data_IF_479315392232
#
_entry.id   IF_479315392232
#
_cell.length_a   1.000
_cell.length_b   1.000
_cell.length_c   1.000
_cell.angle_alpha   90.00
_cell.angle_beta   90.00
_cell.angle_gamma   90.00
#
_symmetry.space_group_name_H-M   'P 1'
#
loop_
_entity.id
_entity.type
_entity.pdbx_description
1 polymer ?
#
# COMPACT_ATOMS: atom_id res chain seq x y z
N UNK A 1 17.25 2.28 -17.51
CA UNK A 1 16.06 1.56 -17.08
C UNK A 1 14.94 2.84 -17.50
N UNK A 2 13.53 2.16 -17.11
CA UNK A 2 12.47 2.60 -17.92
C UNK A 2 12.48 4.17 -17.09
N UNK A 3 11.76 5.51 -17.25
CA UNK A 3 11.34 6.66 -16.82
C UNK A 3 10.08 6.45 -16.07
N UNK A 4 10.19 6.46 -15.29
CA UNK A 4 8.39 6.60 -14.42
C UNK A 4 8.30 8.32 -14.44
N UNK A 5 7.17 8.62 -15.14
CA UNK A 5 6.66 10.46 -14.57
C UNK A 5 5.37 10.06 -13.05
N UNK A 6 5.63 10.40 -12.20
CA UNK A 6 5.14 10.84 -11.09
C UNK A 6 4.45 12.10 -11.02
N UNK A 7 3.17 12.45 -11.00
CA UNK A 7 2.83 13.87 -10.48
C UNK A 7 2.21 13.65 -8.89
N UNK A 8 2.32 14.93 -8.24
CA UNK A 8 2.16 15.09 -7.09
C UNK A 8 1.36 16.01 -7.49
N UNK A 9 0.47 16.22 -5.95
CA UNK A 9 -0.76 17.18 -6.13
C UNK A 9 0.01 18.65 -4.43
N UNK A 10 0.04 19.64 -4.63
CA UNK A 10 0.30 20.66 -3.69
C UNK A 10 -1.14 20.62 -3.34
N UNK A 11 -2.41 21.29 -3.92
CA UNK A 11 -3.57 21.94 -3.48
C UNK A 11 -4.58 20.40 -3.56
N UNK A 12 -4.11 18.93 -3.19
CA UNK A 12 -5.39 18.46 -2.84
C UNK A 12 -5.48 18.77 -1.22
N UNK A 13 -6.81 18.50 -0.99
CA UNK A 13 -7.42 18.42 0.38
C UNK A 13 -8.78 18.11 0.33
N UNK A 14 -8.83 17.75 1.98
CA UNK A 14 -10.04 16.64 2.12
C UNK A 14 -11.20 17.98 2.31
N UNK A 15 -12.54 16.87 1.42
CA UNK A 15 -13.32 18.11 0.91
C UNK A 15 -14.14 18.03 2.38
N UNK A 16 -14.16 17.76 3.22
CA UNK A 16 -15.03 17.66 4.66
C UNK A 16 -14.57 18.68 5.37
N UNK A 17 -13.06 18.69 5.91
CA UNK A 17 -12.54 19.39 6.96
C UNK A 17 -11.13 20.69 6.38
N UNK A 18 -10.85 20.42 4.92
CA UNK A 18 -10.23 21.29 4.23
C UNK A 18 -8.66 20.74 4.73
N UNK A 19 -8.20 19.78 5.38
CA UNK A 19 -6.88 19.96 5.38
C UNK A 19 -6.12 19.40 4.32
N UNK A 20 -4.81 19.96 4.08
CA UNK A 20 -4.17 19.39 3.03
C UNK A 20 -3.95 17.93 2.87
N UNK A 21 -4.73 16.64 2.04
CA UNK A 21 -4.08 15.53 1.78
C UNK A 21 -2.77 15.07 1.24
N UNK A 22 -2.05 14.88 2.27
CA UNK A 22 -0.46 14.88 2.20
C UNK A 22 -0.02 13.11 1.41
N UNK A 23 -1.66 12.50 1.21
CA UNK A 23 -1.32 11.40 -0.14
C UNK A 23 -1.34 11.78 -0.91
N UNK A 24 -1.22 13.26 -1.85
CA UNK A 24 -1.05 14.10 -2.70
C UNK A 24 0.93 13.95 -3.31
N UNK A 25 1.30 13.37 -1.45
CA UNK A 25 2.90 14.04 -2.11
C UNK A 25 3.43 12.46 -1.99
N UNK A 26 4.97 12.95 -2.75
CA UNK A 26 5.58 11.64 -3.02
C UNK A 26 6.59 11.38 -1.51
N UNK A 27 5.94 9.95 -0.95
CA UNK A 27 6.83 9.99 0.28
C UNK A 27 8.27 9.26 -0.11
N UNK A 28 9.31 9.41 0.74
CA UNK A 28 10.15 9.02 0.98
C UNK A 28 10.35 6.20 1.02
N UNK A 29 9.30 6.48 1.79
CA UNK A 29 8.61 5.00 2.07
C UNK A 29 8.54 4.51 0.75
N UNK A 30 7.81 5.02 -0.04
CA UNK A 30 7.49 4.54 -1.77
C UNK A 30 8.62 4.38 -2.54
N UNK A 31 9.21 5.30 -2.46
CA UNK A 31 10.30 5.35 -3.17
C UNK A 31 11.53 4.38 -2.75
N UNK A 32 11.98 3.92 -1.70
CA UNK A 32 12.59 2.84 -0.68
C UNK A 32 11.82 1.68 -1.23
N UNK A 33 10.28 1.58 -0.93
CA UNK A 33 9.64 0.53 -1.56
C UNK A 33 10.42 0.10 -3.03
N UNK A 34 9.60 0.91 -3.86
CA UNK A 34 10.34 0.88 -5.28
C UNK A 34 11.42 0.43 -5.73
N UNK A 35 11.97 0.99 -5.32
CA UNK A 35 13.32 0.50 -5.41
C UNK A 35 14.15 -1.05 -5.08
N UNK A 36 13.08 -1.37 -3.81
CA UNK A 36 14.00 -2.19 -3.18
C UNK A 36 12.81 -4.19 -3.82
N UNK A 37 11.81 -3.21 -4.48
CA UNK A 37 11.42 -4.11 -5.23
C UNK A 37 11.85 -4.65 -6.61
N UNK A 38 12.53 -3.47 -7.10
CA UNK A 38 13.62 -3.65 -8.35
C UNK A 38 14.21 -4.48 -8.43
N UNK A 39 14.69 -5.07 -7.11
CA UNK A 39 15.69 -6.03 -7.12
C UNK A 39 15.52 -7.18 -6.33
N UNK A 40 14.16 -7.39 -6.57
CA UNK A 40 13.39 -9.00 -6.04
C UNK A 40 13.89 -9.49 -6.95
N UNK A 41 13.53 -11.13 -6.85
CA UNK A 41 13.41 -12.41 -7.88
C UNK A 41 12.42 -11.63 -9.11
N UNK A 42 12.11 -11.82 -10.15
CA UNK A 42 11.02 -11.36 -10.79
C UNK A 42 9.34 -11.89 -10.17
N UNK A 43 9.85 -13.13 -10.22
CA UNK A 43 8.87 -14.62 -9.68
C UNK A 43 7.95 -13.85 -9.18
N UNK A 44 8.28 -12.58 -7.53
CA UNK A 44 8.17 -12.15 -6.41
C UNK A 44 6.26 -11.09 -7.46
N UNK A 45 6.59 -10.69 -9.00
CA UNK A 45 5.12 -9.67 -9.36
C UNK A 45 5.11 -10.44 -10.22
N UNK A 46 6.10 -11.04 -11.03
CA UNK A 46 5.30 -11.60 -12.51
C UNK A 46 4.05 -12.99 -12.30
N UNK A 47 2.92 -12.10 -12.84
CA UNK A 47 1.77 -13.27 -13.20
C UNK A 47 0.95 -13.16 -11.67
N UNK A 48 1.30 -11.98 -10.31
CA UNK A 48 0.45 -11.30 -9.60
C UNK A 48 -0.66 -10.79 -9.91
N UNK A 49 -1.26 -10.84 -8.80
CA UNK A 49 -2.08 -9.85 -8.22
C UNK A 49 -1.81 -9.02 -7.13
N UNK A 50 -1.64 -7.80 -7.56
CA UNK A 50 -1.21 -6.92 -6.32
C UNK A 50 -2.18 -5.53 -5.98
N UNK A 51 -2.09 -5.68 -4.45
CA UNK A 51 -3.38 -4.56 -4.54
C UNK A 51 -1.89 -2.94 -3.52
N UNK A 52 -2.62 -1.99 -3.54
CA UNK A 52 -1.73 -1.21 -3.02
C UNK A 52 -2.72 -0.16 -2.10
N UNK A 53 -2.46 -0.58 -0.84
CA UNK A 53 -3.62 0.45 0.61
C UNK A 53 -2.82 1.73 0.64
N UNK A 54 -3.59 2.83 0.60
CA UNK A 54 -3.21 4.00 1.20
C UNK A 54 -1.95 4.26 0.03
N UNK A 55 -2.39 4.41 -1.34
CA UNK A 55 -1.76 4.60 -2.22
C UNK A 55 -0.53 5.88 -2.76
N UNK A 56 -1.70 7.19 -2.29
CA UNK A 56 -1.32 8.14 -2.54
C UNK A 56 -0.86 8.32 -3.98
N UNK A 57 0.16 8.54 -4.50
CA UNK A 57 0.33 8.94 -5.65
C UNK A 57 0.92 7.64 -6.60
N UNK A 58 0.78 6.22 -5.74
CA UNK A 58 0.78 4.81 -6.29
C UNK A 58 2.18 4.43 -6.76
N UNK A 59 3.28 4.99 -6.59
CA UNK A 59 4.35 4.21 -7.23
C UNK A 59 4.77 3.26 -6.82
N UNK A 60 5.03 2.32 -5.58
CA UNK A 60 5.25 0.94 -5.53
C UNK A 60 3.76 0.54 -6.58
N UNK A 61 2.59 0.54 -6.69
CA UNK A 61 1.69 -0.57 -7.67
C UNK A 61 2.18 -0.25 -8.53
N UNK A 62 2.47 1.27 -9.37
CA UNK A 62 3.06 1.09 -10.74
C UNK A 62 4.43 0.44 -11.04
N UNK A 63 5.14 0.27 -10.26
CA UNK A 63 6.38 -0.31 -10.27
C UNK A 63 6.17 -2.27 -10.64
N UNK A 64 5.15 -2.37 -9.37
CA UNK A 64 4.59 -3.73 -9.72
C UNK A 64 3.99 -3.95 -10.88
N UNK A 65 3.47 -2.76 -11.42
CA UNK A 65 2.88 -3.17 -12.72
C UNK A 65 4.11 -3.47 -13.59
N UNK A 66 5.28 -2.77 -13.70
CA UNK A 66 6.48 -2.86 -14.46
C UNK A 66 7.14 -3.91 -14.18
N UNK A 67 7.27 -4.48 -12.99
CA UNK A 67 7.61 -5.95 -12.87
C UNK A 67 7.19 -7.20 -12.91
N UNK A 68 5.96 -6.92 -13.98
CA UNK A 68 5.20 -7.89 -14.95
C UNK A 68 3.78 -8.14 -13.54
N UNK A 69 3.04 -7.65 -12.90
CA UNK A 69 2.00 -8.13 -12.32
C UNK A 69 0.46 -8.13 -13.43
N UNK A 70 -0.11 -9.16 -12.92
CA UNK A 70 -1.17 -8.93 -13.92
C UNK A 70 -2.12 -8.03 -14.06
N UNK A 71 -2.43 -7.38 -12.75
CA UNK A 71 -3.29 -6.83 -12.41
C UNK A 71 -2.94 -6.22 -10.71
N UNK A 72 -2.75 -4.53 -11.29
CA UNK A 72 -2.35 -4.24 -9.79
C UNK A 72 -3.80 -3.03 -9.43
N UNK A 73 -4.19 -2.96 -8.49
CA UNK A 73 -5.29 -1.99 -7.93
C UNK A 73 -4.83 -1.39 -6.87
N UNK A 74 -4.77 0.27 -7.63
CA UNK A 74 -4.18 1.28 -6.51
C UNK A 74 -5.74 1.44 -5.68
N UNK A 75 -5.03 1.88 -4.35
CA UNK A 75 -6.69 2.07 -3.23
C UNK A 75 -6.09 3.44 -2.69
N UNK A 76 -6.96 4.29 -2.33
CA UNK A 76 -7.00 5.26 -1.66
C UNK A 76 -8.46 5.97 -1.15
N UNK A 77 -8.59 7.34 -0.46
CA UNK A 77 -9.90 8.04 -0.25
C UNK A 77 -10.02 8.82 -1.59
N UNK A 78 -11.43 8.79 -1.84
CA UNK A 78 -11.89 9.55 -3.18
C UNK A 78 -11.25 10.20 -3.78
N UNK A 79 -11.17 12.00 -2.98
CA UNK A 79 -9.84 12.92 -3.49
C UNK A 79 -9.08 12.30 -4.13
N UNK A 80 -7.86 11.48 -3.44
CA UNK A 80 -6.74 11.26 -4.34
C UNK A 80 -6.50 10.10 -5.54
N UNK A 81 -8.07 9.65 -6.01
CA UNK A 81 -8.29 9.04 -7.34
C UNK A 81 -7.76 9.77 -8.32
N UNK A 82 -8.30 10.50 -8.75
CA UNK A 82 -7.71 11.51 -10.31
C UNK A 82 -6.64 11.29 -10.31
N UNK A 83 -5.38 12.01 -9.20
CA UNK A 83 -4.23 11.53 -9.40
C UNK A 83 -3.20 10.33 -9.36
N UNK A 84 -4.45 9.25 -9.04
CA UNK A 84 -3.79 7.87 -8.68
C UNK A 84 -3.52 7.49 -10.29
N UNK A 85 -5.03 8.07 -10.90
CA UNK A 85 -5.34 7.31 -12.49
C UNK A 85 -4.67 8.42 -13.57
N UNK A 86 -4.22 9.65 -13.06
CA UNK A 86 -3.14 10.47 -13.72
C UNK A 86 -1.93 9.51 -13.86
N UNK A 87 -1.33 9.20 -12.64
CA UNK A 87 -0.42 8.45 -12.31
C UNK A 87 -0.01 7.27 -13.52
N UNK A 88 -1.30 6.26 -13.39
CA UNK A 88 -0.85 4.95 -14.17
C UNK A 88 -0.99 5.86 -15.89
N UNK A 89 -2.10 6.43 -16.18
CA UNK A 89 -1.78 7.23 -17.60
C UNK A 89 -0.67 7.54 -17.87
N UNK A 90 0.01 7.90 -17.00
CA UNK A 90 1.16 8.91 -17.31
C UNK A 90 2.14 7.77 -17.75
N UNK A 91 2.03 6.59 -17.15
CA UNK A 91 3.17 5.32 -17.41
C UNK A 91 2.63 4.36 -18.06
N UNK A 92 1.65 4.52 -19.28
CA UNK A 92 1.33 3.59 -19.94
C UNK A 92 0.74 2.57 -19.04
N UNK A 93 0.51 2.30 -18.19
CA UNK A 93 -0.46 1.49 -17.20
C UNK A 93 -1.66 0.97 -16.90
N UNK A 94 -2.66 2.01 -17.85
CA UNK A 94 -4.06 1.78 -17.45
C UNK A 94 -4.31 0.76 -18.18
N UNK A 95 -3.67 -0.13 -18.81
CA UNK A 95 -4.41 -1.88 -19.44
C UNK A 95 -4.12 -2.54 -17.87
N UNK A 96 -3.08 -2.18 -16.79
CA UNK A 96 -3.36 -3.55 -15.92
C UNK A 96 -3.42 -2.84 -14.52
N UNK A 97 -3.52 -1.69 -14.43
CA UNK A 97 -3.69 -0.58 -13.05
C UNK A 97 -4.76 -0.30 -13.07
N UNK A 98 -5.88 -0.96 -12.11
CA UNK A 98 -7.16 0.04 -11.73
C UNK A 98 -6.94 0.63 -10.66
N UNK A 99 -7.86 1.48 -10.79
CA UNK A 99 -8.26 2.59 -9.49
C UNK A 99 -9.31 2.41 -8.72
N UNK A 100 -9.32 1.98 -7.29
CA UNK A 100 -10.21 1.77 -6.41
C UNK A 100 -10.81 2.31 -5.24
N UNK A 101 -11.59 3.59 -4.69
CA UNK A 101 -11.73 3.58 -3.06
C UNK A 101 -11.90 2.88 -2.25
N UNK A 102 -11.12 2.94 -1.35
CA UNK A 102 -11.16 2.27 -0.45
C UNK A 102 -10.85 3.04 1.18
N UNK A 103 -11.37 3.04 1.83
CA UNK A 103 -11.15 4.02 3.32
C UNK A 103 -11.08 3.01 4.14
N UNK A 104 -10.16 2.91 4.87
CA UNK A 104 -9.65 1.59 6.02
C UNK A 104 -10.75 1.53 6.98
N UNK A 105 -11.92 0.44 7.40
CA UNK A 105 -12.16 0.32 8.34
C UNK A 105 -14.26 0.73 7.88
N UNK A 106 -14.07 1.28 6.79
CA UNK A 106 -15.61 1.49 5.87
C UNK A 106 -15.81 0.46 5.00
N UNK A 107 -14.60 1.15 4.27
CA UNK A 107 -15.17 -0.18 2.77
C UNK A 107 -15.03 -1.31 2.74
N UNK A 108 -15.94 -2.24 2.29
CA UNK A 108 -16.03 -3.19 2.64
C UNK A 108 -14.86 -4.18 1.50
N UNK A 109 -13.91 -5.06 2.05
CA UNK A 109 -13.18 -5.89 1.42
C UNK A 109 -13.46 -6.62 0.19
N UNK A 110 -14.59 -6.97 0.07
CA UNK A 110 -15.53 -7.77 -1.18
C UNK A 110 -15.34 -6.93 -2.20
N UNK A 111 -15.56 -5.38 -2.56
CA UNK A 111 -15.42 -4.93 -3.35
C UNK A 111 -14.28 -4.59 -3.93
N UNK A 112 -13.38 -4.92 -3.27
CA UNK A 112 -11.84 -4.42 -3.82
C UNK A 112 -11.25 -5.91 -4.95
N UNK A 113 -11.32 -7.36 -4.12
CA UNK A 113 -11.58 -8.14 -4.41
C UNK A 113 -9.83 -8.97 -3.60
N UNK A 114 -9.71 -10.18 -4.02
CA UNK A 114 -8.09 -10.86 -3.18
C UNK A 114 -6.81 -10.49 -4.12
N UNK A 115 -6.08 -9.74 -3.35
CA UNK A 115 -4.53 -9.86 -4.17
C UNK A 115 -3.75 -11.05 -3.39
N UNK A 116 -2.88 -11.29 -4.24
CA UNK A 116 -1.54 -11.92 -3.42
C UNK A 116 -0.49 -11.28 -3.20
N UNK A 117 -0.50 -10.15 -3.19
CA UNK A 117 0.65 -9.25 -2.50
C UNK A 117 -0.53 -8.06 -2.31
N UNK A 118 0.16 -7.59 -0.59
CA UNK A 118 -0.96 -6.22 -0.95
C UNK A 118 0.79 -5.33 -0.19
N UNK A 119 0.75 -3.75 -1.38
CA UNK A 119 1.58 -3.01 -0.76
C UNK A 119 1.22 -2.29 0.23
N UNK A 120 2.05 -1.80 1.07
CA UNK A 120 1.60 -0.38 2.04
C UNK A 120 2.70 0.50 2.31
N UNK A 121 2.66 1.95 1.60
CA UNK A 121 4.03 2.59 1.62
C UNK A 121 3.64 3.76 2.69
N UNK A 122 4.05 4.23 3.78
CA UNK A 122 4.18 5.09 4.95
C UNK A 122 2.86 4.96 5.22
N UNK A 123 2.27 3.95 5.69
CA UNK A 123 1.11 4.13 6.45
C UNK A 123 1.07 3.74 7.85
N UNK A 124 2.19 3.89 8.37
CA UNK A 124 2.49 4.10 10.27
C UNK A 124 2.68 4.58 10.57
N UNK A 125 1.66 5.81 10.07
CA UNK A 125 1.74 7.34 10.81
C UNK A 125 0.85 7.90 12.55
N UNK A 126 -0.28 7.01 12.32
CA UNK A 126 -1.32 6.91 13.33
C UNK A 126 -2.02 5.77 14.32
N UNK A 127 -1.50 5.29 15.44
CA UNK A 127 -1.70 4.77 16.06
C UNK A 127 -3.57 4.56 15.99
N UNK A 128 -4.04 5.58 16.60
CA UNK A 128 -5.73 5.81 16.29
C UNK A 128 -6.13 4.99 15.19
N UNK A 129 -5.58 4.93 13.62
CA UNK A 129 -5.73 4.39 12.48
C UNK A 129 -5.49 3.20 12.39
N UNK A 130 -5.01 2.50 13.03
CA UNK A 130 -4.45 0.94 13.30
C UNK A 130 -5.71 -0.05 13.04
N UNK A 131 -6.26 0.22 14.20
CA UNK A 131 -7.30 -1.03 13.90
C UNK A 131 -8.58 -1.00 12.77
N UNK A 132 -8.73 0.25 12.22
CA UNK A 132 -9.41 -0.04 11.16
C UNK A 132 -8.42 -0.51 10.02
N UNK A 133 -7.16 0.03 9.64
CA UNK A 133 -6.29 -0.88 8.64
C UNK A 133 -6.26 -2.17 9.20
N UNK A 134 -5.91 -2.53 10.13
CA UNK A 134 -6.11 -4.03 10.45
C UNK A 134 -7.36 -4.73 10.25
N UNK A 135 -8.60 -4.21 10.21
CA UNK A 135 -9.97 -4.78 9.87
C UNK A 135 -10.05 -4.70 8.74
N UNK A 136 -9.65 -4.13 7.30
CA UNK A 136 -9.48 -4.25 6.37
C UNK A 136 -8.38 -5.08 5.72
N UNK A 137 -7.28 -5.34 6.50
CA UNK A 137 -6.17 -6.24 5.67
C UNK A 137 -6.90 -7.47 6.24
N UNK A 138 -7.70 -7.88 7.37
CA UNK A 138 -8.14 -8.71 7.53
C UNK A 138 -9.20 -9.55 6.72
N UNK A 139 -9.77 -8.80 6.09
CA UNK A 139 -10.60 -9.00 5.20
C UNK A 139 -10.08 -8.76 3.70
N UNK A 140 -8.79 -8.34 2.99
CA UNK A 140 -8.65 -8.51 2.10
C UNK A 140 -7.30 -9.74 2.19
N UNK A 141 -7.21 -10.40 3.13
CA UNK A 141 -5.63 -11.30 2.81
C UNK A 141 -6.81 -12.56 2.77
N UNK A 142 -5.81 -13.10 1.67
CA UNK A 142 -6.32 -14.66 1.46
C UNK A 142 -5.36 -15.44 2.05
N UNK A 143 -5.36 -17.10 2.44
CA UNK A 143 -4.52 -17.52 2.35
C UNK A 143 -3.26 -17.70 1.50
N UNK A 144 -1.99 -17.41 1.83
CA UNK A 144 -0.82 -16.90 1.03
C UNK A 144 -0.67 -15.86 0.72
N UNK A 145 -1.73 -15.06 1.15
CA UNK A 145 -1.24 -13.44 0.61
C UNK A 145 -0.22 -12.70 1.48
N UNK A 146 1.02 -12.06 1.10
CA UNK A 146 1.92 -11.63 1.40
C UNK A 146 1.91 -10.20 1.50
N UNK A 147 1.97 -9.34 2.43
CA UNK A 147 2.15 -8.35 2.62
C UNK A 147 3.61 -7.64 2.66
N UNK A 148 3.68 -6.40 2.09
CA UNK A 148 5.34 -5.54 2.60
C UNK A 148 4.73 -4.60 2.37
N UNK A 149 5.64 -3.91 3.36
CA UNK A 149 5.48 -2.91 3.98
C UNK A 149 6.56 -1.80 4.22
N UNK A 150 6.61 -0.53 3.40
CA UNK A 150 7.84 0.27 3.62
C UNK A 150 7.40 1.55 4.94
N UNK A 151 8.30 1.75 5.67
CA UNK A 151 8.27 2.99 6.87
C UNK A 151 9.45 3.72 6.98
N UNK A 152 8.85 5.15 7.37
CA UNK A 152 10.35 5.87 7.99
C UNK A 152 10.07 5.32 9.55
N UNK A 153 11.32 5.02 10.14
CA UNK A 153 11.07 4.37 11.45
C UNK A 153 11.14 5.74 12.64
N UNK A 154 10.06 5.97 13.20
CA UNK A 154 9.71 6.99 13.79
C UNK A 154 8.61 6.48 15.33
N UNK A 155 8.31 7.64 16.29
CA UNK A 155 8.12 6.73 17.35
C UNK A 155 6.60 6.35 17.10
N UNK A 156 5.85 6.72 16.18
CA UNK A 156 4.83 6.30 15.81
C UNK A 156 4.59 5.42 15.12
N UNK A 157 5.45 4.70 14.48
CA UNK A 157 5.70 4.04 13.78
C UNK A 157 5.58 2.27 14.62
N UNK A 158 6.41 2.64 15.85
CA UNK A 158 6.74 1.92 16.56
C UNK A 158 5.40 1.49 17.19
N UNK A 159 4.43 2.42 18.11
CA UNK A 159 3.15 2.40 18.60
C UNK A 159 2.15 1.64 17.04
N UNK A 160 2.29 2.41 16.30
CA UNK A 160 1.56 1.92 15.25
C UNK A 160 1.85 0.05 14.73
N UNK A 161 3.03 -0.47 14.68
CA UNK A 161 3.31 -2.12 15.11
C UNK A 161 2.90 -2.56 16.52
N UNK A 162 2.56 -2.08 17.39
CA UNK A 162 2.34 -2.75 18.72
C UNK A 162 0.59 -2.54 18.58
N UNK A 163 0.05 -1.58 17.79
CA UNK A 163 -1.31 -1.62 17.71
C UNK A 163 -1.87 -3.16 16.77
N UNK A 164 -0.96 -3.16 15.51
CA UNK A 164 -1.28 -4.21 14.45
C UNK A 164 -0.46 -5.63 14.80
N UNK A 165 0.37 -5.95 16.19
CA UNK A 165 0.73 -6.81 16.87
C UNK A 165 -0.15 -7.52 17.52
N UNK A 166 -1.05 -6.37 17.96
CA UNK A 166 -2.01 -6.98 19.51
C UNK A 166 -3.39 -7.09 18.37
N UNK A 167 -3.17 -7.00 17.21
CA UNK A 167 -4.39 -7.48 16.23
C UNK A 167 -4.01 -8.91 15.72
N UNK A 168 -2.72 -9.29 15.99
CA UNK A 168 -2.75 -10.56 15.77
C UNK A 168 -1.81 -10.61 14.17
N UNK A 169 -1.15 -9.67 13.73
CA UNK A 169 -0.54 -9.51 12.83
C UNK A 169 1.39 -10.24 12.90
N UNK A 170 1.69 -10.95 12.41
CA UNK A 170 3.03 -11.12 12.39
C UNK A 170 3.86 -9.72 11.88
N UNK A 171 5.13 -9.41 11.97
CA UNK A 171 5.78 -8.70 11.35
C UNK A 171 7.26 -9.11 11.25
N UNK A 172 7.73 -9.04 10.32
CA UNK A 172 9.14 -9.88 10.20
C UNK A 172 9.86 -8.61 9.04
N UNK A 173 11.27 -7.94 9.74
CA UNK A 173 11.72 -7.15 8.52
C UNK A 173 12.71 -7.78 7.97
N UNK A 174 12.41 -7.43 6.06
CA UNK A 174 13.37 -7.75 5.32
C UNK A 174 13.99 -6.81 5.11
N UNK A 175 14.60 -5.46 4.85
CA UNK A 175 15.71 -4.55 4.61
C UNK A 175 15.69 -3.19 5.87
N UNK A 176 16.81 -2.77 5.66
CA UNK A 176 16.85 -1.18 6.60
C UNK A 176 17.40 -0.55 5.25
N UNK A 177 17.41 0.67 5.35
CA UNK A 177 18.07 1.77 4.82
C UNK A 177 17.59 3.27 5.59
N UNK A 178 18.81 3.73 5.92
CA UNK A 178 19.12 4.81 6.84
C UNK A 178 18.17 4.52 7.69
N UNK A 179 16.73 5.81 7.95
CA UNK A 179 15.70 5.57 8.79
C UNK A 179 14.35 5.11 8.13
N UNK A 180 14.63 4.22 6.85
CA UNK A 180 13.36 3.50 6.20
C UNK A 180 13.50 1.98 6.74
N UNK A 181 12.69 1.48 6.96
CA UNK A 181 12.38 -0.17 6.97
C UNK A 181 11.30 -0.76 6.06
N UNK A 182 11.48 -1.96 5.60
CA UNK A 182 11.03 -2.58 4.95
C UNK A 182 10.57 -3.92 5.68
N UNK A 183 9.07 -4.70 6.05
CA UNK A 183 8.70 -5.54 6.56
C UNK A 183 8.04 -6.28 5.46
N UNK A 184 7.74 -7.35 5.69
CA UNK A 184 6.83 -8.69 4.98
C UNK A 184 5.87 -8.85 6.37
N UNK A 185 4.53 -8.68 6.10
CA UNK A 185 3.48 -8.78 7.17
C UNK A 185 2.95 -9.88 6.85
N UNK A 186 2.76 -10.76 8.08
CA UNK A 186 1.42 -11.70 7.87
C UNK A 186 0.12 -11.62 8.73
N UNK A 187 -1.03 -11.62 8.21
CA UNK A 187 -2.10 -12.16 9.09
C UNK A 187 -2.40 -12.65 10.08
N UNK A 188 -2.84 -12.72 11.01
CA UNK A 188 -3.36 -13.66 11.96
C UNK A 188 -3.78 -15.02 11.53
N UNK A 189 -4.30 -16.23 11.90
CA UNK A 189 -4.37 -17.63 11.28
C UNK A 189 -5.73 -17.16 11.48
N UNK A 190 -6.52 -17.55 10.02
CA UNK A 190 -8.47 -17.89 10.64
C UNK A 190 -8.52 -18.09 11.83
N UNK A 191 -9.66 -17.41 12.23
CA UNK A 191 -10.31 -17.96 13.79
C UNK A 191 -10.99 -19.33 13.40
N UNK A 192 -10.43 -20.39 13.19
CA UNK A 192 -11.18 -21.70 13.23
C UNK A 192 -12.18 -21.52 14.64
N UNK A 193 -13.20 -21.03 14.09
CA UNK A 193 -14.34 -21.77 15.13
C UNK A 193 -14.55 -23.03 15.16
N UNK A 194 -14.70 -24.10 16.14
CA UNK A 194 -14.89 -25.40 15.96
C UNK A 194 -15.87 -25.19 16.27
#
# INVERSE_FOLDING_TARGET
GRKLAIHGGQDVCDPVTGAALTGSWLWCSALVLADWMGRLDPSTFQGKTVLELGAGTGLPGLVAGLLGAVRVTLTDVGALLPGLRRNAEANGLDGCVEVKELVWGATSPDKIGPADLVLMSDLFYDPESMPSLAWTLKGLCKKGTILLAATEMRASATDCFNVLMGEGFGMFLEHECQEYAIFTMRPPPPLIFQ
#
